data_IF_358298800172
#
_entry.id   IF_358298800172
#
_cell.length_a   1.000
_cell.length_b   1.000
_cell.length_c   1.000
_cell.angle_alpha   90.00
_cell.angle_beta   90.00
_cell.angle_gamma   90.00
#
_symmetry.space_group_name_H-M   'P 1'
#
loop_
_entity.id
_entity.type
_entity.pdbx_description
1 polymer ?
#
# COMPACT_ATOMS: atom_id res chain seq x y z
N UNK A 1 -12.25 0.00 15.42
CA UNK A 1 -11.48 1.13 14.13
C UNK A 1 -10.07 0.39 14.94
N UNK A 2 -9.01 0.30 13.84
CA UNK A 2 -7.94 0.13 14.47
C UNK A 2 -6.96 1.35 14.28
N UNK A 3 -5.44 1.05 15.12
CA UNK A 3 -4.60 1.88 14.92
C UNK A 3 -3.34 1.91 13.80
N UNK A 4 -3.61 0.39 13.85
CA UNK A 4 -2.33 -0.04 12.80
C UNK A 4 -2.50 -0.78 11.88
N UNK A 5 -2.78 -1.01 10.35
CA UNK A 5 -2.90 -1.68 9.21
C UNK A 5 -1.96 -2.50 8.94
N UNK A 6 -1.23 -3.65 8.77
CA UNK A 6 0.01 -4.11 8.04
C UNK A 6 -0.86 -4.95 7.31
N UNK A 7 -0.40 -4.86 6.01
CA UNK A 7 -0.78 -5.43 4.45
C UNK A 7 0.56 -6.00 3.58
N UNK A 8 0.69 -7.51 3.99
CA UNK A 8 1.85 -7.87 2.85
C UNK A 8 1.08 -8.93 2.05
N UNK A 9 1.16 -8.76 1.16
CA UNK A 9 0.26 -9.07 -0.46
C UNK A 9 1.51 -10.06 -0.57
N UNK A 10 0.77 -11.30 -1.31
CA UNK A 10 1.22 -11.87 -2.23
C UNK A 10 1.76 -11.19 -3.58
N UNK A 11 2.91 -11.33 -4.50
CA UNK A 11 3.30 -10.61 -5.33
C UNK A 11 2.19 -9.97 -6.47
N UNK A 12 2.49 -8.88 -7.09
CA UNK A 12 1.45 -8.64 -7.84
C UNK A 12 1.57 -9.54 -9.09
N UNK A 13 -0.20 -9.78 -9.62
CA UNK A 13 -0.11 -10.93 -10.69
C UNK A 13 -1.62 -10.34 -10.86
N UNK A 14 -2.27 -11.27 -12.07
CA UNK A 14 -3.73 -10.64 -12.62
C UNK A 14 -4.31 -11.42 -11.27
N UNK A 15 -4.22 -12.29 -10.74
CA UNK A 15 -5.26 -13.03 -9.35
C UNK A 15 -5.19 -12.40 -8.36
N UNK A 16 -3.77 -11.56 -8.08
CA UNK A 16 -3.37 -10.65 -7.00
C UNK A 16 -3.72 -9.46 -6.48
N UNK A 17 -4.26 -8.80 -8.18
CA UNK A 17 -3.67 -7.26 -8.46
C UNK A 17 -5.45 -6.41 -7.60
N UNK A 18 -6.20 -7.44 -7.00
CA UNK A 18 -7.10 -6.95 -6.05
C UNK A 18 -6.63 -6.68 -5.19
N UNK A 19 -5.79 -7.09 -4.36
CA UNK A 19 -5.17 -6.91 -3.33
C UNK A 19 -3.98 -5.54 -3.25
N UNK A 20 -4.13 -4.71 -4.04
CA UNK A 20 -3.56 -3.42 -4.58
C UNK A 20 -4.21 -2.46 -5.03
N UNK A 21 -5.35 -3.03 -4.59
CA UNK A 21 -6.67 -1.58 -5.52
C UNK A 21 -7.07 -0.62 -4.80
N UNK A 22 -7.15 0.40 -4.96
CA UNK A 22 -7.84 1.64 -4.57
C UNK A 22 -9.34 1.30 -3.34
N UNK A 23 -10.19 0.29 -3.77
CA UNK A 23 -11.59 -0.08 -3.28
C UNK A 23 -10.59 -0.90 -2.20
N UNK A 24 -9.65 -1.59 -2.09
CA UNK A 24 -9.53 -2.30 -0.82
C UNK A 24 -8.62 -1.28 0.11
N UNK A 25 -7.92 -0.47 -0.36
CA UNK A 25 -7.11 0.68 0.30
C UNK A 25 -8.26 1.63 0.94
N UNK A 26 -9.49 2.03 0.38
CA UNK A 26 -10.71 2.74 1.29
C UNK A 26 -11.01 1.70 2.31
N UNK A 27 -11.25 0.49 2.25
CA UNK A 27 -11.56 -0.25 3.43
C UNK A 27 -10.58 -0.13 4.42
N UNK A 28 -9.27 -0.22 4.13
CA UNK A 28 -8.32 0.48 5.22
C UNK A 28 -8.31 1.44 5.65
N UNK A 29 -8.72 2.71 4.64
CA UNK A 29 -9.14 3.82 5.26
C UNK A 29 -10.42 4.11 6.46
N UNK A 30 -11.09 3.46 6.02
CA UNK A 30 -12.66 3.28 6.67
C UNK A 30 -12.14 3.12 8.15
N UNK A 31 -11.48 1.70 8.11
CA UNK A 31 -11.24 1.14 9.43
C UNK A 31 -10.22 1.77 10.34
N UNK A 32 -9.73 2.54 10.02
CA UNK A 32 -8.25 3.32 10.99
C UNK A 32 -9.22 4.38 11.38
N UNK A 33 -8.85 4.15 13.03
CA UNK A 33 -8.92 5.33 13.75
C UNK A 33 -8.11 6.90 13.22
N UNK A 34 -8.65 7.93 12.89
CA UNK A 34 -7.97 9.49 13.27
C UNK A 34 -6.44 9.33 13.29
N UNK A 35 -5.48 9.83 12.05
CA UNK A 35 -3.95 9.10 12.51
C UNK A 35 -3.59 7.92 12.50
N UNK A 36 -4.58 7.21 12.61
CA UNK A 36 -3.75 5.52 12.50
C UNK A 36 -3.42 5.41 11.04
N UNK A 37 -2.07 4.31 11.11
CA UNK A 37 -0.87 3.97 9.85
C UNK A 37 -1.51 2.49 9.38
N UNK A 38 -1.23 2.76 7.44
CA UNK A 38 -0.99 1.55 6.86
C UNK A 38 0.14 1.16 6.63
N UNK A 39 0.79 0.10 6.81
CA UNK A 39 2.19 -0.72 6.01
C UNK A 39 1.79 -1.37 5.23
N UNK A 40 1.89 -1.33 3.66
CA UNK A 40 1.74 -2.36 2.79
C UNK A 40 3.69 -2.75 1.88
N UNK A 41 3.45 -4.17 2.42
CA UNK A 41 5.05 -4.63 1.95
C UNK A 41 4.48 -4.73 0.19
N UNK A 42 5.87 -3.96 -0.36
CA UNK A 42 6.18 -4.46 -1.45
C UNK A 42 7.32 -4.98 -2.43
N UNK A 43 7.67 -5.99 -1.23
CA UNK A 43 8.71 -6.58 -1.89
C UNK A 43 10.41 -5.42 -1.88
N UNK A 44 11.56 -6.70 -1.12
CA UNK A 44 12.75 -6.08 -1.79
C UNK A 44 13.15 -5.81 -3.12
N UNK A 45 13.66 -4.59 -3.84
CA UNK A 45 14.72 -4.64 -4.78
C UNK A 45 14.74 -5.42 -5.71
N UNK A 46 14.25 -5.83 -6.76
CA UNK A 46 14.46 -6.54 -8.07
C UNK A 46 13.50 -6.69 -9.03
N UNK A 47 11.77 -6.28 -8.35
CA UNK A 47 10.89 -7.00 -9.23
C UNK A 47 10.60 -5.21 -10.25
N UNK A 48 10.91 -4.65 -11.10
CA UNK A 48 10.72 -4.66 -12.20
C UNK A 48 9.62 -5.23 -12.54
N UNK A 49 9.02 -5.65 -12.27
CA UNK A 49 7.46 -6.51 -13.11
C UNK A 49 7.29 -5.57 -14.38
N UNK A 50 7.26 -5.72 -15.45
CA UNK A 50 7.73 -5.57 -16.53
C UNK A 50 8.18 -3.94 -16.80
N UNK A 51 8.84 -3.55 -15.95
CA UNK A 51 9.72 -2.25 -15.88
C UNK A 51 8.57 -1.13 -14.80
N UNK A 52 7.30 -1.69 -13.96
CA UNK A 52 7.16 -1.08 -13.45
C UNK A 52 7.12 -0.94 -12.03
N UNK A 53 7.29 0.34 -11.38
CA UNK A 53 7.53 0.49 -9.98
C UNK A 53 6.38 0.55 -9.34
N UNK A 54 6.30 -0.81 -8.78
CA UNK A 54 5.17 -1.52 -7.67
C UNK A 54 4.60 -0.79 -6.68
N UNK A 55 5.84 0.26 -5.89
CA UNK A 55 5.77 0.92 -4.91
C UNK A 55 5.22 2.34 -5.16
N UNK A 56 5.72 3.18 -6.28
CA UNK A 56 5.58 4.21 -7.13
C UNK A 56 3.52 4.00 -6.90
N UNK A 57 3.38 3.12 -7.51
CA UNK A 57 2.06 2.79 -7.91
C UNK A 57 0.81 2.34 -6.67
N UNK A 58 1.55 1.74 -5.82
CA UNK A 58 0.79 1.57 -4.09
C UNK A 58 0.82 3.29 -3.79
N UNK A 59 1.86 4.04 -3.74
CA UNK A 59 1.46 5.55 -3.30
C UNK A 59 0.55 6.43 -3.88
N UNK A 60 0.46 6.30 -5.35
CA UNK A 60 -0.15 7.01 -5.58
C UNK A 60 -1.88 6.51 -5.74
N UNK A 61 -2.12 5.30 -5.60
CA UNK A 61 -3.46 4.54 -5.43
C UNK A 61 -4.04 5.08 -3.39
N UNK A 62 -2.82 5.24 -2.71
CA UNK A 62 -3.15 5.28 -1.38
C UNK A 62 -3.23 6.77 -1.21
N UNK A 63 -3.00 7.89 -2.18
CA UNK A 63 -3.14 8.86 -2.17
C UNK A 63 -4.60 9.52 -2.36
N UNK A 64 -4.74 8.62 -3.73
CA UNK A 64 -6.22 8.83 -3.87
C UNK A 64 -7.31 8.54 -2.95
N UNK A 65 -6.99 7.60 -2.17
CA UNK A 65 -8.10 7.11 -1.28
C UNK A 65 -8.19 8.57 -0.44
N UNK A 66 -6.99 9.35 0.09
CA UNK A 66 -7.12 10.32 0.86
C UNK A 66 -6.15 9.94 2.19
N UNK A 67 -4.95 9.35 1.77
CA UNK A 67 -3.92 8.96 2.94
C UNK A 67 -2.56 9.61 2.07
N UNK A 68 -2.08 10.32 3.59
CA UNK A 68 -0.65 10.82 3.53
C UNK A 68 0.41 10.18 3.61
N UNK A 69 0.78 9.82 2.02
CA UNK A 69 1.96 8.86 2.31
C UNK A 69 3.60 9.00 2.73
N UNK A 70 4.15 8.59 3.21
CA UNK A 70 5.24 9.09 4.34
C UNK A 70 6.36 8.58 3.34
N UNK A 71 7.17 8.11 3.76
CA UNK A 71 8.75 7.90 3.17
C UNK A 71 8.33 6.33 2.19
N UNK A 72 8.96 5.86 1.18
CA UNK A 72 8.85 4.50 0.51
C UNK A 72 10.05 4.42 1.07
N UNK A 73 9.68 2.82 2.16
CA UNK A 73 11.43 2.38 2.71
C UNK A 73 11.81 1.52 1.64
N UNK A 74 12.69 2.11 0.55
CA UNK A 74 13.28 1.34 -0.80
C UNK A 74 13.71 0.16 -0.08
N UNK A 75 13.14 -1.04 -0.16
CA UNK A 75 13.44 -2.06 -0.31
C UNK A 75 12.19 -3.04 0.92
N UNK A 76 11.26 -2.20 1.33
CA UNK A 76 10.93 -2.84 2.42
C UNK A 76 8.77 -2.78 2.18
N UNK A 77 8.53 -1.24 1.63
CA UNK A 77 6.79 -1.28 1.88
C UNK A 77 6.94 0.12 1.85
N UNK A 78 5.40 0.57 1.59
CA UNK A 78 5.01 1.88 1.50
C UNK A 78 4.29 2.08 2.73
N UNK A 79 4.47 3.27 3.91
CA UNK A 79 4.26 3.38 5.24
C UNK A 79 2.97 4.89 4.64
N UNK A 80 1.78 5.19 5.20
CA UNK A 80 0.89 5.88 5.05
C UNK A 80 -0.19 6.16 6.20
N UNK A 81 -0.67 7.20 6.43
CA UNK A 81 -1.23 7.80 7.62
C UNK A 81 -2.92 8.17 7.27
N UNK A 82 -3.58 7.87 7.64
CA UNK A 82 -4.95 8.73 7.58
C UNK A 82 -5.19 9.58 8.32
#
# INVERSE_FOLDING_TARGET
AFSYVVHDPPRLSYATQQLYSEALYAEYFRALKRRGGLFHYTGATGSKYRGLDVARGVAERLRRVGFRVGKIERGFGVFAVK
#
